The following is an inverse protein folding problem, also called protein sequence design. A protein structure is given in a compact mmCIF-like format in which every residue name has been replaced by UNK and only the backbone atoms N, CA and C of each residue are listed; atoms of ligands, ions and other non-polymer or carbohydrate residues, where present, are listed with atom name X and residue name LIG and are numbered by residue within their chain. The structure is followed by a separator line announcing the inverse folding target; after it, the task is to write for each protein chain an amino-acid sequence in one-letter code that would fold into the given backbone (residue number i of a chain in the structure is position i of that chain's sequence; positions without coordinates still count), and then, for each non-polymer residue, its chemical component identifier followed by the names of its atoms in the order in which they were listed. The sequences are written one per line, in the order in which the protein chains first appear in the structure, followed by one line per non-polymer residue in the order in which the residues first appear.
data_IF_459802420135
#
_entry.id   IF_459802420135
#
_cell.length_a   1.000
_cell.length_b   1.000
_cell.length_c   1.000
_cell.angle_alpha   90.00
_cell.angle_beta   90.00
_cell.angle_gamma   90.00
#
_symmetry.space_group_name_H-M   'P 1'
#
loop_
_entity.id
_entity.type
_entity.pdbx_description
1 polymer ?
#
# COMPACT_ATOMS: atom_id res chain seq x y z
N UNK A 1 -25.44 10.82 9.76
CA UNK A 1 -24.48 9.91 10.97
C UNK A 1 -23.49 9.39 9.59
N UNK A 2 -22.67 9.68 9.41
CA UNK A 2 -21.93 9.21 8.16
C UNK A 2 -21.33 7.72 8.40
N UNK A 3 -22.18 6.87 7.44
CA UNK A 3 -22.05 4.99 7.52
C UNK A 3 -21.04 4.99 6.16
N UNK A 4 -19.88 5.62 6.74
CA UNK A 4 -18.48 5.17 5.69
C UNK A 4 -18.15 3.93 6.86
N UNK A 5 -18.44 2.75 6.30
CA UNK A 5 -17.90 1.30 6.46
C UNK A 5 -16.56 1.76 7.12
N UNK A 6 -15.83 1.55 7.65
CA UNK A 6 -14.52 1.13 8.31
C UNK A 6 -13.78 0.39 7.57
N UNK A 7 -13.04 0.75 6.37
CA UNK A 7 -12.79 -0.28 5.56
C UNK A 7 -11.82 -0.68 6.05
N UNK A 8 -11.10 -2.11 6.73
CA UNK A 8 -10.51 -2.49 7.56
C UNK A 8 -9.35 -2.33 6.56
N UNK A 9 -8.39 -1.51 6.91
CA UNK A 9 -6.66 -2.28 5.82
C UNK A 9 -5.93 -3.22 6.75
N UNK A 10 -5.24 -3.73 6.07
CA UNK A 10 -3.83 -4.59 6.40
C UNK A 10 -2.96 -4.01 7.18
N UNK A 11 -2.82 -4.32 8.17
CA UNK A 11 -1.17 -3.41 8.95
C UNK A 11 -0.07 -3.83 8.36
N UNK A 12 0.79 -2.55 8.17
CA UNK A 12 1.95 -2.77 7.70
C UNK A 12 2.12 -3.27 5.51
N UNK A 13 1.01 -3.38 5.23
CA UNK A 13 0.90 -3.63 3.48
C UNK A 13 0.41 -2.43 3.06
N UNK A 14 0.72 -1.68 2.14
CA UNK A 14 0.61 -0.58 1.09
C UNK A 14 0.73 -1.18 -0.07
N UNK A 15 0.07 -0.31 -1.08
CA UNK A 15 0.16 -0.21 -2.48
C UNK A 15 1.15 0.85 -3.37
N UNK A 16 2.12 0.51 -3.53
CA UNK A 16 3.27 2.10 -3.74
C UNK A 16 3.10 1.51 -5.52
N UNK A 17 2.58 2.98 -5.97
CA UNK A 17 2.87 2.93 -7.46
C UNK A 17 4.24 4.05 -7.82
N UNK A 18 5.02 3.34 -8.65
CA UNK A 18 6.34 4.20 -8.95
C UNK A 18 6.21 5.17 -10.37
N UNK A 19 6.67 6.33 -10.50
CA UNK A 19 6.62 6.60 -11.54
C UNK A 19 7.23 5.82 -12.98
N UNK A 20 6.71 6.04 -13.97
CA UNK A 20 7.37 5.97 -15.52
C UNK A 20 8.92 5.95 -15.32
N UNK A 21 9.91 4.80 -15.35
CA UNK A 21 11.55 4.78 -15.51
C UNK A 21 11.69 4.85 -14.08
N UNK A 22 10.80 4.82 -13.03
CA UNK A 22 11.62 4.52 -11.75
C UNK A 22 12.01 3.58 -11.51
N UNK A 23 13.36 3.08 -10.54
CA UNK A 23 14.00 2.08 -10.08
C UNK A 23 13.09 1.92 -8.84
N UNK A 24 12.80 0.61 -8.67
CA UNK A 24 12.31 -0.54 -7.47
C UNK A 24 12.68 0.08 -6.11
N UNK A 25 14.34 0.34 -6.17
CA UNK A 25 15.35 0.75 -5.47
C UNK A 25 14.39 1.73 -4.72
N UNK A 26 13.83 3.09 -5.18
CA UNK A 26 13.22 4.08 -4.58
C UNK A 26 12.44 3.42 -3.32
N UNK A 27 12.25 2.33 -3.34
CA UNK A 27 10.77 1.69 -2.23
C UNK A 27 11.72 1.41 -0.59
N UNK A 28 12.47 0.57 -1.19
CA UNK A 28 13.27 0.37 -0.19
C UNK A 28 14.49 1.69 -0.06
N UNK A 29 14.81 2.36 -0.49
CA UNK A 29 15.21 3.91 -0.20
C UNK A 29 14.54 4.76 0.54
N UNK A 30 13.14 4.95 0.55
CA UNK A 30 12.53 5.16 0.75
C UNK A 30 11.60 4.82 2.69
N UNK A 31 10.97 3.57 2.21
CA UNK A 31 10.87 3.12 3.29
C UNK A 31 11.28 2.41 4.13
N UNK A 32 12.55 1.67 3.72
CA UNK A 32 13.23 1.05 3.79
C UNK A 32 13.50 0.77 5.77
N UNK A 33 13.59 1.89 6.45
CA UNK A 33 13.66 2.28 7.33
C UNK A 33 12.50 1.35 8.59
N UNK A 34 11.36 1.20 8.09
CA UNK A 34 10.34 0.33 8.61
C UNK A 34 10.70 -1.09 8.49
N UNK A 35 11.40 -1.51 7.88
CA UNK A 35 11.61 -3.15 7.70
C UNK A 35 10.91 -3.32 6.73
N UNK A 36 11.30 -3.57 5.25
CA UNK A 36 10.96 -4.31 4.34
C UNK A 36 10.84 -5.87 4.28
N UNK A 37 9.77 -6.54 5.07
CA UNK A 37 9.46 -8.18 4.88
C UNK A 37 9.05 -8.39 3.13
N UNK A 38 8.83 -7.88 2.62
CA UNK A 38 8.54 -8.29 0.99
C UNK A 38 7.95 -6.96 0.05
N UNK A 39 8.65 -7.35 -0.87
CA UNK A 39 8.14 -6.38 -1.99
C UNK A 39 7.62 -7.43 -2.95
N UNK A 40 6.56 -6.85 -3.51
CA UNK A 40 5.53 -7.96 -4.54
C UNK A 40 5.29 -6.94 -5.85
N UNK A 41 5.81 -7.39 -7.36
CA UNK A 41 5.28 -6.50 -8.44
C UNK A 41 3.99 -7.23 -8.71
N UNK A 42 3.12 -6.34 -9.05
CA UNK A 42 1.48 -6.43 -9.06
C UNK A 42 1.16 -6.07 -10.55
N UNK A 43 2.38 -5.17 -11.43
CA UNK A 43 2.07 -4.78 -12.72
C UNK A 43 2.32 -3.03 -12.77
N UNK A 44 2.48 -2.68 -13.98
CA UNK A 44 1.88 -1.54 -14.34
C UNK A 44 2.63 -0.45 -13.25
N UNK A 45 3.54 -0.94 -12.83
CA UNK A 45 5.03 0.09 -11.87
C UNK A 45 3.64 0.00 -10.38
N UNK A 46 2.88 -0.99 -10.38
CA UNK A 46 2.13 -1.08 -8.81
C UNK A 46 2.89 -2.36 -7.86
N UNK A 47 3.36 -1.99 -6.75
CA UNK A 47 4.08 -3.06 -6.09
C UNK A 47 2.98 -2.94 -4.51
N UNK A 48 2.81 -4.34 -4.01
CA UNK A 48 2.56 -4.33 -3.02
C UNK A 48 4.14 -4.41 -1.84
N UNK A 49 4.01 -3.38 -1.25
CA UNK A 49 5.20 -3.60 -0.11
C UNK A 49 4.28 -4.27 1.32
N UNK A 50 5.19 -5.04 2.04
CA UNK A 50 5.27 -5.38 3.44
C UNK A 50 6.26 -5.14 4.09
N UNK A 51 5.83 -4.45 5.42
CA UNK A 51 6.77 -3.64 6.04
C UNK A 51 6.90 -4.53 7.55
N UNK A 52 7.60 -4.39 8.31
CA UNK A 52 7.90 -5.00 9.91
C UNK A 52 6.98 -3.91 10.81
N UNK A 53 7.31 -2.98 10.95
CA UNK A 53 7.10 -1.81 11.30
C UNK A 53 5.79 -1.03 10.78
N UNK A 54 4.47 -0.41 11.50
CA UNK A 54 3.65 0.08 10.18
C UNK A 54 3.28 1.42 11.06
N UNK A 55 3.78 2.65 9.63
CA UNK A 55 4.09 3.96 10.47
C UNK A 55 2.10 4.68 9.96
N UNK A 56 1.41 3.80 9.46
CA UNK A 56 0.71 4.02 8.97
C UNK A 56 0.68 5.22 7.69
N UNK A 57 -0.84 5.19 6.77
CA UNK A 57 -1.33 5.91 5.73
C UNK A 57 -0.39 7.07 5.66
N UNK A 58 -0.79 8.04 6.76
CA UNK A 58 -0.35 9.51 6.47
C UNK A 58 1.21 9.90 7.12
N UNK A 59 2.18 9.11 7.52
CA UNK A 59 3.27 8.72 6.90
C UNK A 59 4.07 8.47 5.65
N UNK A 60 3.31 7.84 5.28
CA UNK A 60 3.46 7.20 4.03
C UNK A 60 3.53 7.86 3.12
N UNK A 61 2.10 8.72 3.04
CA UNK A 61 2.18 9.83 2.27
C UNK A 61 3.15 10.95 2.31
N UNK A 62 2.95 11.47 3.85
CA UNK A 62 4.35 12.57 3.85
C UNK A 62 5.45 12.36 3.34
N UNK A 63 6.26 10.99 3.65
CA UNK A 63 7.70 10.82 2.98
C UNK A 63 7.37 10.42 1.46
N UNK A 64 5.93 9.75 0.56
CA UNK A 64 5.66 10.22 -1.05
C UNK A 64 5.92 11.41 -1.29
N UNK A 65 5.48 12.42 -0.32
CA UNK A 65 5.89 13.73 -0.70
C UNK A 65 7.10 14.66 -1.18
N UNK A 66 8.19 13.41 -0.84
CA UNK A 66 9.65 13.57 -0.49
C UNK A 66 10.15 13.38 -1.88
N UNK A 67 9.21 12.43 -2.62
CA UNK A 67 10.08 11.73 -3.05
C UNK A 67 9.04 11.64 -4.98
N UNK A 68 9.91 12.01 -5.58
CA UNK A 68 9.14 12.15 -7.23
C UNK A 68 9.14 10.90 -8.11
N UNK A 69 9.79 9.62 -7.66
CA UNK A 69 10.31 8.36 -8.16
C UNK A 69 8.83 7.88 -7.27
N UNK A 70 8.37 8.24 -6.31
CA UNK A 70 7.03 7.53 -5.86
C UNK A 70 5.77 8.02 -6.35
N UNK A 71 4.68 8.02 -7.34
CA UNK A 71 4.03 8.48 -7.86
C UNK A 71 2.74 8.29 -6.86
N UNK A 72 2.40 7.32 -5.94
CA UNK A 72 1.19 6.96 -5.12
C UNK A 72 1.46 6.03 -4.01
N UNK A 73 0.85 5.79 -3.09
CA UNK A 73 1.15 5.61 -1.73
C UNK A 73 -0.54 5.19 -1.36
N UNK A 74 -1.13 3.66 -1.17
CA UNK A 74 -2.41 3.43 -0.50
C UNK A 74 -2.65 2.41 0.44
N UNK A 75 -3.07 2.06 1.15
CA UNK A 75 -3.19 1.30 2.58
C UNK A 75 -4.37 -0.27 1.32
N UNK A 76 -3.19 -1.29 2.11
CA UNK A 76 -4.13 -2.26 1.20
C UNK A 76 -5.39 -2.64 2.08
N UNK A 77 -6.66 -2.57 1.70
CA UNK A 77 -8.00 -2.94 2.11
C UNK A 77 -8.26 -4.32 2.07
N UNK A 78 -9.07 -5.01 3.08
CA UNK A 78 -9.78 -6.22 3.18
C UNK A 78 -10.76 -5.73 3.17
N UNK A 79 -11.01 -6.85 1.60
CA UNK A 79 -13.12 -6.96 1.18
C UNK A 79 -13.32 -7.29 1.75
N UNK A 80 -14.34 -8.30 2.28
CA UNK A 80 -15.09 -8.79 2.72
C UNK A 80 -16.30 -8.91 1.69
N UNK A 81 -16.07 -10.05 0.75
CA UNK A 81 -17.25 -10.72 -0.15
C UNK A 81 -18.29 -10.51 0.60
N UNK A 82 -19.32 -9.96 0.56
CA UNK A 82 -20.62 -10.34 0.54
C UNK A 82 -20.94 -11.57 0.29
N UNK A 83 -20.80 -13.24 1.26
CA UNK A 83 -20.95 -14.07 1.15
C UNK A 83 -22.69 -14.45 1.35
N UNK A 84 -23.32 -14.00 0.41
CA UNK A 84 -24.61 -15.02 0.07
C UNK A 84 -24.59 -15.00 -1.45
N UNK A 85 -24.16 -16.15 -2.00
CA UNK A 85 -24.94 -16.82 -2.95
C UNK A 85 -25.76 -18.38 -2.23
N UNK A 86 -26.31 -18.38 -1.70
CA UNK A 86 -27.51 -18.91 -1.80
C UNK A 86 -28.42 -19.77 -3.36
N UNK A 87 -27.94 -20.37 -4.02
CA UNK A 87 -28.60 -21.45 -5.07
C UNK A 87 -29.36 -22.14 -4.43
N UNK A 88 -30.78 -22.16 -4.37
CA UNK A 88 -31.38 -23.63 -4.08
C UNK A 88 -31.78 -23.73 -5.31
#
# INVERSE_FOLDING_TARGET
MDLSSRQTRVPGEYLVTLAAGADVKAIADLYGRYGIKGTQDLGRNLFLVRLTEDPGPAKLEELRGQNAQIKAVQPNFVYRGNGRGNIR
#
